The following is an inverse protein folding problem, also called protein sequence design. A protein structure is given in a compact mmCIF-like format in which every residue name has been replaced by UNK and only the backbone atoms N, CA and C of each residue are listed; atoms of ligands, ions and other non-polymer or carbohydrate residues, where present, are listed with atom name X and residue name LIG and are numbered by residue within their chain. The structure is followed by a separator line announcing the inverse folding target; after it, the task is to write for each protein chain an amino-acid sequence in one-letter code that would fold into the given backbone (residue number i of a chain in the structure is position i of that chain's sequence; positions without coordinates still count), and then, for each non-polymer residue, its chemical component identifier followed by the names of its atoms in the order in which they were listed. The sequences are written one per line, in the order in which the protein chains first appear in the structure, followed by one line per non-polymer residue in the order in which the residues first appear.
data_IF_294127973135
#
_entry.id   IF_294127973135
#
_cell.length_a   1.000
_cell.length_b   1.000
_cell.length_c   1.000
_cell.angle_alpha   90.00
_cell.angle_beta   90.00
_cell.angle_gamma   90.00
#
_symmetry.space_group_name_H-M   'P 1'
#
loop_
_entity.id
_entity.type
_entity.pdbx_description
1 polymer ?
#
# COMPACT_ATOMS: atom_id res chain seq x y z
N UNK A 1 -9.31 18.50 -1.76
CA UNK A 1 -8.88 17.07 -2.06
C UNK A 1 -10.00 16.81 -3.58
N UNK A 2 -9.20 16.16 -4.70
CA UNK A 2 -9.94 15.70 -5.66
C UNK A 2 -9.41 16.35 -6.98
N UNK A 3 -7.95 17.40 -6.96
CA UNK A 3 -7.73 17.96 -8.02
C UNK A 3 -6.76 16.60 -8.55
N UNK A 4 -6.49 16.59 -9.72
CA UNK A 4 -5.79 15.77 -10.45
C UNK A 4 -3.96 15.68 -10.30
N UNK A 5 -3.63 16.60 -9.68
CA UNK A 5 -2.27 17.39 -9.02
C UNK A 5 -2.42 17.22 -8.16
N UNK A 6 -2.98 17.26 -7.32
CA UNK A 6 -3.15 17.40 -5.53
C UNK A 6 -2.19 16.03 -4.89
N UNK A 7 -2.40 15.03 -5.38
CA UNK A 7 -1.49 13.66 -4.95
C UNK A 7 0.10 13.77 -5.19
N UNK A 8 0.29 14.76 -6.41
CA UNK A 8 1.90 15.16 -6.56
C UNK A 8 2.23 16.18 -5.77
N UNK A 9 1.53 17.34 -5.77
CA UNK A 9 1.63 18.47 -4.75
C UNK A 9 1.75 18.43 -3.35
N UNK A 10 1.07 16.95 -3.33
CA UNK A 10 1.05 17.27 -1.61
C UNK A 10 2.48 15.84 -1.32
N UNK A 11 2.73 14.97 -1.82
CA UNK A 11 3.96 14.70 -2.22
C UNK A 11 5.04 15.60 -1.85
N UNK A 12 5.33 16.22 -2.73
CA UNK A 12 6.25 17.45 -3.01
C UNK A 12 6.60 17.88 -1.73
N UNK A 13 5.07 18.57 -1.23
CA UNK A 13 5.04 19.59 0.23
C UNK A 13 5.52 18.55 1.61
N UNK A 14 4.76 16.98 1.29
CA UNK A 14 5.31 16.40 2.87
C UNK A 14 6.25 15.61 2.59
N UNK A 15 7.43 15.85 1.60
CA UNK A 15 8.83 15.15 1.16
C UNK A 15 9.70 16.35 1.52
N UNK A 16 8.98 17.76 0.82
CA UNK A 16 9.77 18.61 1.76
C UNK A 16 9.96 19.20 3.22
N UNK A 17 8.63 19.12 3.75
CA UNK A 17 8.71 18.61 4.95
C UNK A 17 8.95 17.78 6.17
N UNK A 18 9.09 16.58 5.64
CA UNK A 18 10.09 15.67 6.02
C UNK A 18 11.34 15.31 5.66
N UNK A 19 12.16 16.46 5.21
CA UNK A 19 13.48 16.24 4.65
C UNK A 19 13.81 15.44 4.13
N UNK A 20 13.10 14.69 3.23
CA UNK A 20 13.84 13.60 2.19
C UNK A 20 14.79 14.18 1.51
N UNK A 21 15.74 13.41 1.56
CA UNK A 21 17.09 13.79 0.54
C UNK A 21 16.85 13.72 -0.82
N UNK A 22 16.02 13.50 -1.69
CA UNK A 22 15.29 13.55 -2.63
C UNK A 22 15.07 14.57 -3.36
N UNK A 23 14.19 15.55 -2.83
CA UNK A 23 13.61 16.82 -2.68
C UNK A 23 14.38 18.23 -1.76
N UNK A 24 14.80 18.09 -0.89
CA UNK A 24 15.73 19.12 0.25
C UNK A 24 17.12 19.11 -0.11
N UNK A 25 17.51 20.44 0.32
CA UNK A 25 18.99 20.77 0.32
C UNK A 25 19.51 19.69 1.42
N UNK A 26 20.77 19.13 1.13
CA UNK A 26 21.08 18.24 1.80
C UNK A 26 21.50 18.75 2.93
N UNK A 27 21.80 20.34 3.81
CA UNK A 27 22.13 20.98 5.01
C UNK A 27 20.27 20.63 5.81
N UNK A 28 19.40 20.68 5.12
CA UNK A 28 18.25 20.41 5.71
C UNK A 28 17.31 18.94 5.15
N UNK A 29 18.38 18.36 4.63
CA UNK A 29 17.75 16.90 4.71
C UNK A 29 17.62 15.95 5.94
N UNK A 30 17.16 14.60 5.88
CA UNK A 30 17.12 13.47 7.48
C UNK A 30 18.82 13.45 7.02
N UNK A 31 19.59 13.18 8.28
CA UNK A 31 20.90 12.41 8.46
C UNK A 31 20.23 11.11 8.23
N UNK A 32 21.72 10.39 7.52
CA UNK A 32 21.82 9.06 6.73
C UNK A 32 21.43 8.11 7.56
N UNK A 33 21.60 7.95 9.09
CA UNK A 33 21.04 7.10 10.07
C UNK A 33 18.87 7.24 10.29
N UNK A 34 18.37 7.84 9.60
CA UNK A 34 17.21 8.25 9.51
C UNK A 34 16.50 7.78 8.40
N UNK A 35 15.54 6.87 8.37
CA UNK A 35 14.94 6.93 7.12
C UNK A 35 13.59 7.41 7.08
N UNK A 36 13.16 8.19 5.97
CA UNK A 36 12.11 8.77 5.55
C UNK A 36 11.59 8.11 4.63
N UNK A 37 10.48 7.71 4.79
CA UNK A 37 9.21 7.36 3.77
C UNK A 37 8.11 7.99 3.53
N UNK A 38 7.94 8.49 2.64
CA UNK A 38 6.53 9.80 2.51
C UNK A 38 5.84 9.33 1.20
N UNK A 39 4.80 9.08 2.03
CA UNK A 39 3.45 8.94 0.81
C UNK A 39 2.48 9.60 0.77
N UNK A 40 2.25 10.65 -0.29
CA UNK A 40 1.20 11.70 -0.41
C UNK A 40 1.08 12.96 1.01
N UNK A 41 0.48 12.41 1.78
CA UNK A 41 0.54 13.25 3.04
C UNK A 41 0.88 12.06 4.54
N UNK A 42 0.92 11.09 4.57
CA UNK A 42 1.95 9.93 5.37
C UNK A 42 3.36 10.16 5.18
N UNK A 43 3.76 9.91 6.62
CA UNK A 43 5.27 9.99 7.13
C UNK A 43 5.50 9.34 7.70
N UNK A 44 6.58 8.33 7.77
CA UNK A 44 7.05 7.44 8.64
C UNK A 44 8.84 7.47 8.42
N UNK A 45 9.16 7.91 9.86
CA UNK A 45 10.67 8.08 10.47
C UNK A 45 10.71 6.49 10.74
N UNK A 46 12.08 6.16 10.37
CA UNK A 46 12.45 4.93 10.79
C UNK A 46 13.61 4.80 11.28
N UNK A 47 14.40 4.47 12.41
CA UNK A 47 15.74 4.66 12.88
C UNK A 47 15.79 3.90 14.21
N UNK A 48 17.34 5.19 14.99
CA UNK A 48 16.80 4.75 16.71
C UNK A 48 16.23 5.27 17.60
N UNK A 49 15.85 5.24 18.15
CA UNK A 49 14.47 5.97 19.46
C UNK A 49 14.87 7.04 19.30
N UNK A 50 15.97 7.19 19.86
CA UNK A 50 16.69 9.07 19.84
C UNK A 50 16.87 9.51 18.57
N UNK A 51 17.32 8.99 17.39
CA UNK A 51 17.19 9.44 16.04
C UNK A 51 15.76 9.88 15.70
N UNK A 52 14.98 9.11 15.74
CA UNK A 52 13.35 9.45 15.52
C UNK A 52 12.86 10.24 15.82
N UNK A 53 13.31 10.37 17.35
CA UNK A 53 12.37 11.72 18.08
C UNK A 53 13.00 12.83 17.86
N UNK A 54 14.33 13.21 17.66
CA UNK A 54 15.22 14.21 17.39
C UNK A 54 14.98 14.60 15.91
N UNK A 55 14.85 13.72 15.36
CA UNK A 55 14.01 14.36 13.39
C UNK A 55 12.56 14.15 13.28
N UNK A 56 11.49 13.54 14.49
CA UNK A 56 10.17 14.19 14.40
C UNK A 56 10.04 15.54 15.07
N UNK A 57 10.72 15.81 15.91
CA UNK A 57 10.46 17.09 16.22
C UNK A 57 11.06 18.36 15.49
N UNK A 58 12.29 18.05 14.41
CA UNK A 58 12.54 18.75 13.09
C UNK A 58 11.22 18.94 12.16
N UNK A 59 10.73 17.69 11.78
CA UNK A 59 9.68 17.88 11.10
C UNK A 59 8.82 18.70 11.51
N UNK A 60 8.17 18.53 13.06
CA UNK A 60 7.46 19.38 13.34
C UNK A 60 7.23 21.00 12.85
N UNK A 61 8.86 21.14 13.43
CA UNK A 61 9.56 22.59 13.48
C UNK A 61 8.95 23.16 11.89
N UNK A 62 9.38 22.01 11.26
CA UNK A 62 9.40 22.48 9.45
C UNK A 62 7.81 22.39 8.86
N UNK A 63 7.16 21.49 9.65
CA UNK A 63 6.02 22.32 9.72
C UNK A 63 5.36 23.51 9.71
N UNK A 64 4.79 23.69 11.38
CA UNK A 64 4.83 24.97 11.63
C UNK A 64 5.69 25.94 11.18
N UNK A 65 6.47 26.33 10.65
CA UNK A 65 7.11 27.25 10.16
C UNK A 65 6.55 27.20 9.30
N UNK A 66 6.03 26.08 8.32
CA UNK A 66 4.93 26.34 6.88
C UNK A 66 3.05 26.57 7.02
N UNK A 67 2.54 26.49 8.60
CA UNK A 67 1.25 26.78 8.86
C UNK A 67 0.73 25.39 8.34
N UNK A 68 1.65 24.33 8.40
CA UNK A 68 1.02 22.87 7.59
C UNK A 68 0.67 22.21 9.01
N UNK A 69 -0.48 21.97 8.72
CA UNK A 69 -1.12 20.72 9.65
C UNK A 69 -0.65 19.27 10.05
N UNK A 70 0.00 19.06 11.39
CA UNK A 70 0.39 17.50 10.77
C UNK A 70 -1.02 16.66 11.66
N UNK A 71 -1.38 15.15 11.26
CA UNK A 71 -2.64 14.91 11.19
C UNK A 71 -2.55 14.38 13.16
N UNK A 72 -3.90 14.26 13.45
CA UNK A 72 -3.96 13.51 14.68
C UNK A 72 -3.81 11.85 15.10
N UNK A 73 -3.11 11.46 15.72
CA UNK A 73 -3.22 9.54 15.78
C UNK A 73 -1.35 9.48 15.29
N UNK A 74 -0.52 10.09 16.19
CA UNK A 74 1.17 10.21 16.38
C UNK A 74 1.31 9.02 17.27
N UNK A 75 2.13 7.94 16.73
CA UNK A 75 2.40 7.01 17.18
C UNK A 75 4.31 6.98 17.77
N UNK A 76 4.34 8.28 18.07
CA UNK A 76 5.99 8.35 18.59
C UNK A 76 6.50 7.49 19.36
N UNK A 77 7.89 6.63 18.51
CA UNK A 77 8.65 5.84 18.95
C UNK A 77 8.14 4.57 19.52
N UNK A 78 7.36 4.16 18.84
CA UNK A 78 6.43 3.24 19.39
C UNK A 78 6.88 2.20 18.02
N UNK A 79 6.80 0.90 19.00
CA UNK A 79 7.72 -0.20 18.46
C UNK A 79 6.16 -1.32 17.17
N UNK A 80 5.47 -0.34 17.72
CA UNK A 80 4.28 -0.76 16.95
C UNK A 80 3.49 0.17 15.82
N UNK A 81 3.15 0.36 14.47
CA UNK A 81 2.28 1.80 14.17
C UNK A 81 1.70 0.68 13.38
N UNK A 82 0.87 2.02 12.52
CA UNK A 82 0.00 1.47 11.37
C UNK A 82 0.74 2.49 10.49
N UNK A 83 1.27 2.27 9.29
CA UNK A 83 1.87 2.95 7.37
C UNK A 83 0.87 2.51 6.35
N UNK A 84 0.12 3.41 5.70
CA UNK A 84 -0.71 3.05 4.36
C UNK A 84 -1.31 1.90 4.72
N UNK A 85 -2.10 1.59 5.90
CA UNK A 85 -3.08 0.36 5.89
C UNK A 85 -1.97 -1.03 6.34
N UNK A 86 -1.39 -0.71 6.78
CA UNK A 86 -0.35 -1.91 7.32
C UNK A 86 0.36 -1.59 8.28
N UNK A 87 0.30 -2.51 9.49
CA UNK A 87 0.65 -3.12 10.72
C UNK A 87 1.78 -3.19 10.66
N UNK A 88 3.07 -2.67 11.14
CA UNK A 88 4.29 -3.05 11.77
C UNK A 88 4.80 -3.18 13.03
N UNK A 89 4.85 -4.60 13.43
CA UNK A 89 5.15 -4.52 14.86
C UNK A 89 7.07 -4.93 14.86
N UNK A 90 7.48 -4.18 15.07
CA UNK A 90 9.12 -4.23 15.02
C UNK A 90 9.58 -4.84 16.29
N UNK A 91 8.66 -5.37 17.54
CA UNK A 91 9.15 -6.30 18.77
C UNK A 91 9.12 -7.83 17.95
N UNK A 92 7.89 -7.66 17.40
CA UNK A 92 7.89 -9.50 17.45
C UNK A 92 8.58 -9.32 15.48
N UNK A 93 9.08 -8.60 15.03
CA UNK A 93 9.01 -8.17 14.10
C UNK A 93 8.43 -8.85 12.55
N UNK A 94 7.30 -8.62 12.73
CA UNK A 94 6.13 -9.14 12.07
C UNK A 94 4.85 -7.49 11.27
N UNK A 95 4.71 -8.08 10.14
CA UNK A 95 3.84 -7.14 9.42
C UNK A 95 2.07 -7.86 9.49
N UNK A 96 1.21 -7.13 8.93
CA UNK A 96 -0.18 -7.65 9.37
C UNK A 96 -0.84 -6.23 8.38
N UNK A 97 -2.33 -6.62 8.14
CA UNK A 97 -3.06 -5.70 7.81
C UNK A 97 -3.49 -4.73 8.82
N UNK A 98 -3.63 -3.41 8.67
CA UNK A 98 -4.46 -2.43 9.44
C UNK A 98 -6.01 -3.34 9.86
N UNK A 99 -6.50 -2.56 10.83
CA UNK A 99 -8.04 -3.18 11.33
C UNK A 99 -8.68 -2.32 10.04
N UNK A 100 -8.23 -1.41 10.30
CA UNK A 100 -9.20 -0.27 9.34
C UNK A 100 -9.13 -1.10 7.55
N UNK A 101 -7.41 -1.18 6.92
CA UNK A 101 -8.10 -2.00 5.50
C UNK A 101 -8.64 -3.50 5.68
N UNK A 102 -8.31 -4.23 6.79
CA UNK A 102 -9.11 -5.50 7.19
C UNK A 102 -10.49 -5.09 7.05
N UNK A 103 -10.98 -4.53 7.69
CA UNK A 103 -12.68 -4.10 7.86
C UNK A 103 -13.26 -3.57 6.57
N UNK A 104 -12.57 -3.03 5.98
CA UNK A 104 -12.85 -2.57 4.44
C UNK A 104 -12.79 -3.89 3.28
N UNK A 105 -12.24 -4.91 3.57
CA UNK A 105 -12.10 -6.14 2.94
C UNK A 105 -13.32 -6.78 3.60
N UNK A 106 -13.12 -6.88 4.44
CA UNK A 106 -14.26 -7.56 5.04
C UNK A 106 -15.51 -7.39 4.93
N UNK A 107 -15.94 -5.80 4.89
CA UNK A 107 -17.13 -5.26 4.15
C UNK A 107 -17.82 -5.60 2.56
N UNK A 108 -16.70 -6.13 2.14
CA UNK A 108 -17.01 -6.03 0.20
C UNK A 108 -17.88 -7.34 0.23
N UNK A 109 -18.46 -6.87 -1.08
CA UNK A 109 -19.70 -7.97 -1.20
C UNK A 109 -19.17 -9.64 -2.06
N UNK A 110 -19.79 -10.26 -2.22
CA UNK A 110 -18.89 -11.73 -2.91
C UNK A 110 -18.37 -11.82 -4.45
N UNK A 111 -17.74 -12.40 -5.06
CA UNK A 111 -17.27 -12.00 -6.18
C UNK A 111 -18.22 -12.65 -7.09
N UNK A 112 -19.33 -13.78 -7.05
CA UNK A 112 -20.55 -13.84 -8.04
C UNK A 112 -21.01 -13.33 -7.72
N UNK A 113 -21.71 -11.91 -7.05
CA UNK A 113 -22.47 -11.17 -6.87
C UNK A 113 -21.92 -9.53 -7.47
N UNK A 114 -20.89 -9.58 -7.66
CA UNK A 114 -20.10 -8.17 -7.40
C UNK A 114 -20.33 -7.33 -8.92
N UNK A 115 -20.50 -5.84 -8.45
CA UNK A 115 -20.27 -5.33 -10.32
C UNK A 115 -18.99 -5.17 -10.23
N UNK A 116 -18.17 -4.39 -11.61
CA UNK A 116 -17.28 -4.10 -12.04
C UNK A 116 -16.26 -3.52 -10.90
N UNK A 117 -16.93 -2.37 -10.54
CA UNK A 117 -16.49 -1.62 -9.97
C UNK A 117 -15.72 -2.25 -8.51
N UNK A 118 -16.98 -3.24 -7.85
CA UNK A 118 -16.47 -3.87 -7.08
C UNK A 118 -15.84 -4.66 -6.81
N UNK A 119 -15.77 -5.23 -8.40
CA UNK A 119 -14.51 -6.48 -8.29
C UNK A 119 -13.24 -5.80 -8.61
N UNK A 120 -13.37 -4.46 -9.59
CA UNK A 120 -11.66 -3.99 -9.52
C UNK A 120 -11.44 -3.16 -7.87
N UNK A 121 -12.27 -2.77 -7.12
CA UNK A 121 -11.68 -2.42 -5.91
C UNK A 121 -11.13 -3.84 -4.86
N UNK A 122 -11.86 -4.51 -5.57
CA UNK A 122 -11.40 -6.08 -4.57
C UNK A 122 -10.01 -5.99 -5.39
N UNK A 123 -9.84 -6.52 -6.58
CA UNK A 123 -8.48 -6.83 -7.07
C UNK A 123 -7.36 -6.02 -7.00
N UNK A 124 -7.72 -4.65 -7.09
CA UNK A 124 -6.89 -3.98 -6.22
C UNK A 124 -6.40 -4.61 -4.96
N UNK A 125 -7.25 -4.41 -4.14
CA UNK A 125 -6.95 -4.81 -2.39
C UNK A 125 -6.11 -6.22 -2.56
N UNK A 126 -6.49 -7.04 -3.33
CA UNK A 126 -5.57 -8.16 -2.94
C UNK A 126 -4.05 -8.01 -3.47
N UNK A 127 -4.22 -7.32 -4.41
CA UNK A 127 -2.72 -7.05 -5.02
C UNK A 127 -1.96 -6.73 -4.07
N UNK A 128 -2.38 -5.56 -3.57
CA UNK A 128 -1.84 -4.64 -2.48
C UNK A 128 -1.49 -5.73 -1.12
N UNK A 129 -2.20 -6.33 -0.26
CA UNK A 129 -2.51 -7.35 0.62
C UNK A 129 -1.63 -8.76 -0.08
N UNK A 130 -1.73 -9.35 -0.91
CA UNK A 130 -0.74 -10.33 -1.75
C UNK A 130 0.47 -9.65 -1.39
N UNK A 131 0.89 -8.76 -1.34
CA UNK A 131 2.68 -8.38 -1.56
C UNK A 131 3.11 -8.13 0.53
N UNK A 132 2.13 -8.12 1.05
CA UNK A 132 2.39 -7.98 2.53
C UNK A 132 2.64 -9.40 3.21
N UNK A 133 1.31 -10.44 2.44
CA UNK A 133 1.60 -11.40 3.30
C UNK A 133 2.77 -12.24 2.41
N UNK A 134 2.91 -11.97 1.65
CA UNK A 134 3.71 -12.97 0.53
C UNK A 134 3.14 -13.71 -0.09
N UNK A 135 1.85 -13.73 -0.36
CA UNK A 135 1.35 -14.35 -1.71
C UNK A 135 1.48 -14.41 -3.09
N UNK A 136 1.94 -15.76 -3.77
CA UNK A 136 2.37 -15.47 -4.89
C UNK A 136 1.16 -15.68 -6.18
N UNK A 137 1.36 -14.51 -6.22
CA UNK A 137 0.23 -14.19 -7.05
C UNK A 137 0.41 -15.01 -8.68
N UNK A 138 1.12 -15.87 -8.47
CA UNK A 138 0.87 -16.54 -10.12
C UNK A 138 0.05 -17.97 -9.97
N UNK A 139 -0.37 -18.45 -8.52
CA UNK A 139 -1.20 -19.15 -8.22
C UNK A 139 -2.53 -18.91 -8.36
N UNK A 140 -2.95 -17.34 -8.37
CA UNK A 140 -4.26 -16.87 -8.88
C UNK A 140 -3.89 -15.81 -10.18
N UNK A 141 -3.24 -16.67 -10.87
CA UNK A 141 -3.03 -16.38 -12.65
C UNK A 141 -4.87 -16.21 -13.31
N UNK A 142 -5.43 -17.41 -13.01
CA UNK A 142 -6.52 -17.06 -13.75
C UNK A 142 -7.72 -16.28 -13.16
N UNK A 143 -7.79 -15.98 -11.70
CA UNK A 143 -8.66 -14.73 -10.91
C UNK A 143 -7.86 -13.62 -11.71
N UNK A 144 -6.67 -13.24 -12.02
CA UNK A 144 -5.82 -12.17 -12.29
C UNK A 144 -6.56 -11.78 -14.08
N UNK A 145 -6.12 -12.75 -14.90
CA UNK A 145 -6.81 -12.93 -16.13
C UNK A 145 -7.56 -12.67 -16.82
N UNK A 146 -8.87 -12.87 -15.61
CA UNK A 146 -10.61 -12.72 -16.06
C UNK A 146 -10.58 -11.72 -15.77
N UNK A 147 -10.15 -10.80 -14.54
CA UNK A 147 -10.80 -9.41 -13.71
C UNK A 147 -9.81 -8.18 -14.71
N UNK A 148 -8.62 -8.37 -15.39
CA UNK A 148 -8.11 -7.90 -16.45
C UNK A 148 -9.07 -7.69 -18.06
N UNK A 149 -9.27 -9.09 -18.35
CA UNK A 149 -10.64 -8.94 -19.45
C UNK A 149 -11.67 -8.31 -19.31
N UNK A 150 -12.22 -8.35 -17.87
CA UNK A 150 -13.12 -7.69 -17.76
C UNK A 150 -13.13 -5.54 -17.51
N UNK A 151 -11.77 -5.40 -16.94
CA UNK A 151 -11.57 -4.06 -16.96
C UNK A 151 -11.09 -3.07 -18.62
N UNK A 152 -10.71 -4.38 -19.28
CA UNK A 152 -10.49 -4.00 -20.30
C UNK A 152 -11.53 -4.16 -21.39
N UNK A 153 -12.71 -4.46 -21.08
CA UNK A 153 -14.05 -3.87 -21.55
C UNK A 153 -14.81 -3.14 -21.51
N UNK A 154 -14.49 -2.84 -20.15
CA UNK A 154 -14.84 -1.45 -19.11
C UNK A 154 -14.27 -0.53 -19.88
N UNK A 155 -12.60 -0.29 -20.25
CA UNK A 155 -12.15 0.47 -20.68
C UNK A 155 -12.42 0.74 -22.09
N UNK A 156 -12.99 -0.61 -22.94
CA UNK A 156 -13.73 -0.13 -24.32
C UNK A 156 -14.90 0.43 -24.31
N UNK A 157 -15.69 0.70 -23.61
CA UNK A 157 -17.30 0.67 -22.87
C UNK A 157 -18.04 -0.53 -23.51
N UNK A 158 -17.80 -1.20 -23.29
CA UNK A 158 -18.78 -3.06 -23.42
C UNK A 158 -19.37 -3.08 -22.27
N UNK A 159 -18.93 -2.82 -21.42
CA UNK A 159 -19.72 -2.83 -20.11
C UNK A 159 -18.98 -1.51 -18.86
N UNK A 160 -20.47 -1.08 -18.07
CA UNK A 160 -20.24 -0.22 -17.35
C UNK A 160 -19.97 -0.62 -15.91
N UNK A 161 -19.07 0.36 -14.85
CA UNK A 161 -19.24 0.22 -13.55
C UNK A 161 -20.59 -0.69 -12.94
N UNK A 162 -21.00 -0.33 -13.04
CA UNK A 162 -22.44 -0.97 -12.44
C UNK A 162 -22.85 -2.17 -13.36
N UNK A 163 -22.50 -2.50 -14.22
CA UNK A 163 -22.34 -3.79 -14.28
C UNK A 163 -21.85 -5.02 -14.03
N UNK A 164 -22.44 -6.08 -13.76
CA UNK A 164 -22.46 -7.47 -13.36
C UNK A 164 -21.21 -7.47 -13.45
N UNK A 165 -20.09 -8.47 -12.52
CA UNK A 165 -18.84 -8.83 -12.97
C UNK A 165 -18.73 -9.64 -13.74
N UNK A 166 -20.01 -11.25 -13.68
CA UNK A 166 -20.24 -12.20 -13.90
C UNK A 166 -18.64 -12.71 -14.47
N UNK A 167 -18.21 -13.09 -13.15
CA UNK A 167 -16.77 -14.14 -13.56
C UNK A 167 -16.48 -15.31 -13.16
N UNK A 168 -16.41 -16.25 -14.35
CA UNK A 168 -16.39 -17.57 -14.21
C UNK A 168 -16.51 -18.41 -12.60
N UNK A 169 -16.85 -19.37 -12.36
CA UNK A 169 -16.95 -19.76 -10.94
C UNK A 169 -15.25 -20.56 -10.36
N UNK A 170 -14.52 -20.90 -11.32
CA UNK A 170 -13.21 -21.13 -11.09
C UNK A 170 -12.35 -20.17 -10.83
N UNK A 171 -12.54 -18.64 -11.10
CA UNK A 171 -11.83 -17.31 -11.04
C UNK A 171 -12.69 -16.63 -9.60
N UNK A 172 -14.33 -16.86 -9.54
CA UNK A 172 -14.43 -16.75 -8.62
C UNK A 172 -13.88 -17.89 -7.11
N UNK A 173 -14.04 -18.86 -7.15
CA UNK A 173 -13.13 -19.81 -6.15
C UNK A 173 -11.77 -19.13 -6.10
N UNK A 174 -10.92 -19.07 -7.00
CA UNK A 174 -9.78 -18.69 -6.64
C UNK A 174 -9.61 -17.00 -6.20
N UNK A 175 -10.76 -16.22 -6.50
CA UNK A 175 -10.56 -14.84 -5.52
C UNK A 175 -11.44 -14.69 -3.97
N UNK A 176 -12.06 -15.94 -3.73
CA UNK A 176 -12.72 -15.94 -2.61
C UNK A 176 -11.64 -16.59 -1.57
N UNK A 177 -10.26 -17.49 -2.16
CA UNK A 177 -9.63 -17.88 -1.71
C UNK A 177 -8.60 -16.85 -1.51
N UNK A 178 -8.28 -16.29 -2.07
CA UNK A 178 -7.39 -15.23 -1.82
C UNK A 178 -8.25 -14.48 -0.70
N UNK A 179 -9.50 -13.80 -0.72
CA UNK A 179 -10.48 -13.12 0.41
C UNK A 179 -9.83 -13.55 1.45
N UNK A 180 -9.94 -14.91 1.56
CA UNK A 180 -9.97 -15.43 2.70
C UNK A 180 -8.76 -15.51 3.60
N UNK A 181 -7.60 -15.29 3.07
CA UNK A 181 -6.19 -15.38 3.88
C UNK A 181 -6.07 -13.98 4.13
N UNK A 182 -6.58 -12.81 3.13
CA UNK A 182 -6.16 -11.61 3.68
C UNK A 182 -7.78 -11.33 4.60
N UNK A 183 -8.87 -11.75 4.92
CA UNK A 183 -9.72 -11.92 6.04
C UNK A 183 -8.85 -12.60 7.13
N UNK A 184 -7.79 -13.39 7.16
CA UNK A 184 -7.13 -14.13 8.58
C UNK A 184 -6.09 -13.37 8.93
N UNK A 185 -5.78 -12.32 8.19
CA UNK A 185 -5.20 -11.27 8.52
C UNK A 185 -3.75 -11.45 9.42
N UNK A 186 -3.50 -12.93 8.76
CA UNK A 186 -1.75 -13.67 9.63
C UNK A 186 -1.02 -12.70 9.83
N UNK A 187 -0.43 -12.47 10.99
CA UNK A 187 1.22 -12.00 10.86
C UNK A 187 1.90 -12.54 9.61
N UNK A 188 2.86 -11.73 9.28
CA UNK A 188 3.65 -12.60 8.43
C UNK A 188 5.13 -12.16 9.35
N UNK A 189 6.49 -13.05 9.63
CA UNK A 189 7.20 -12.39 9.93
C UNK A 189 7.97 -12.12 9.50
N UNK A 190 8.67 -11.59 8.97
CA UNK A 190 10.06 -10.69 8.29
C UNK A 190 11.35 -11.26 8.85
N UNK A 191 11.76 -11.82 8.29
CA UNK A 191 13.32 -12.41 8.13
C UNK A 191 14.59 -11.84 7.77
N UNK A 192 15.58 -10.79 8.84
CA UNK A 192 16.49 -10.59 8.37
C UNK A 192 16.99 -11.12 6.76
N UNK A 193 16.98 -10.12 5.84
CA UNK A 193 18.02 -10.78 4.40
C UNK A 193 19.23 -11.07 4.14
N UNK A 194 19.43 -12.36 3.96
CA UNK A 194 20.89 -12.75 4.23
C UNK A 194 20.77 -12.40 2.40
N UNK A 195 21.86 -11.69 1.88
CA UNK A 195 22.58 -11.05 0.68
C UNK A 195 21.83 -11.08 -0.35
N UNK A 196 21.21 -9.86 -1.05
CA UNK A 196 20.25 -9.84 -1.95
C UNK A 196 20.79 -10.37 -3.58
N UNK A 197 19.93 -12.04 -3.64
CA UNK A 197 20.64 -12.06 -5.17
C UNK A 197 19.81 -11.61 -5.68
N UNK A 198 20.73 -11.34 -7.13
CA UNK A 198 20.26 -10.18 -8.48
C UNK A 198 19.54 -11.33 -9.60
N UNK A 199 18.58 -11.22 -9.66
CA UNK A 199 17.90 -11.84 -10.91
C UNK A 199 17.28 -10.96 -11.82
N UNK A 200 17.17 -11.51 -13.40
CA UNK A 200 16.93 -10.33 -14.63
C UNK A 200 16.00 -11.42 -14.99
N UNK A 201 14.78 -10.81 -15.09
CA UNK A 201 13.52 -11.28 -15.56
C UNK A 201 13.16 -10.33 -17.18
N UNK A 202 12.93 -11.03 -18.03
CA UNK A 202 12.49 -10.26 -19.53
C UNK A 202 11.47 -11.34 -20.01
N UNK A 203 10.32 -10.68 -19.68
CA UNK A 203 8.91 -10.81 -20.13
C UNK A 203 8.55 -10.75 -21.97
N UNK A 204 8.62 -11.85 -22.63
CA UNK A 204 8.49 -11.42 -24.37
C UNK A 204 6.83 -11.99 -24.54
N UNK A 205 6.38 -10.39 -25.00
CA UNK A 205 5.04 -10.36 -25.58
C UNK A 205 5.05 -10.45 -27.08
N UNK A 206 4.06 -11.40 -27.53
CA UNK A 206 4.03 -11.39 -28.57
C UNK A 206 2.17 -10.98 -28.77
N UNK A 207 2.02 -9.87 -28.99
CA UNK A 207 0.66 -9.16 -29.16
C UNK A 207 -0.03 -8.98 -27.76
N UNK A 208 -0.84 -7.67 -27.58
CA UNK A 208 -1.37 -7.24 -26.93
C UNK A 208 -2.69 -7.72 -26.13
#
# INVERSE_FOLDING_TARGET
MGYKASPEILQIITSAIAGATTVVHPLWAAPPLVRIDVWIDNIRIAGSKSDVTLWEAQVHRNADGRHATMGEGRESGATQYTFLGVRFDHAHRAVSLSEKFFRSVRAMPALNSSTIAEMELMASRFLYAAAIFDTRLCDYYVFRKVVRRRLSALNRGIVQETSPANLPPSAVGLGERLRHIIENNRKRIIKPTEKASAAIIADASLHG
#
